data_IF_769847470460
#
_entry.id   IF_769847470460
#
_cell.length_a   1.000
_cell.length_b   1.000
_cell.length_c   1.000
_cell.angle_alpha   90.00
_cell.angle_beta   90.00
_cell.angle_gamma   90.00
#
_symmetry.space_group_name_H-M   'P 1'
#
loop_
_entity.id
_entity.type
_entity.pdbx_description
1 polymer ?
#
# COMPACT_ATOMS: atom_id res chain seq x y z
N UNK A 1 3.44 -16.86 7.74
CA UNK A 1 2.62 -16.06 8.62
C UNK A 1 1.21 -14.77 8.22
N UNK A 2 1.86 -14.12 7.17
CA UNK A 2 1.22 -13.02 6.70
C UNK A 2 -0.61 -13.72 5.92
N UNK A 3 -0.32 -14.76 5.95
CA UNK A 3 -1.29 -15.49 4.40
C UNK A 3 -2.36 -16.09 5.70
N UNK A 4 -2.45 -16.51 6.56
CA UNK A 4 -3.57 -16.59 7.85
C UNK A 4 -4.61 -15.42 8.34
N UNK A 5 -3.36 -14.04 8.56
CA UNK A 5 -3.90 -13.18 8.88
C UNK A 5 -4.85 -12.41 7.57
N UNK A 6 -4.53 -12.29 6.59
CA UNK A 6 -5.04 -12.00 5.41
C UNK A 6 -6.02 -13.08 4.92
N UNK A 7 -6.34 -14.36 4.89
CA UNK A 7 -7.75 -14.54 4.97
C UNK A 7 -8.58 -14.87 6.42
N UNK A 8 -8.56 -14.84 7.33
CA UNK A 8 -8.67 -14.41 8.68
C UNK A 8 -9.42 -13.72 8.89
N UNK A 9 -8.45 -12.36 8.51
CA UNK A 9 -8.90 -10.56 8.32
C UNK A 9 -9.96 -9.86 8.21
N UNK A 10 -10.49 -10.35 7.26
CA UNK A 10 -12.06 -9.84 6.98
C UNK A 10 -12.94 -10.71 7.56
N UNK A 11 -13.19 -11.85 7.97
CA UNK A 11 -14.20 -12.82 8.56
C UNK A 11 -14.08 -12.13 9.70
N UNK A 12 -12.84 -12.11 10.39
CA UNK A 12 -12.98 -11.44 12.27
C UNK A 12 -13.29 -10.37 12.15
N UNK A 13 -13.16 -9.62 11.74
CA UNK A 13 -13.36 -7.86 11.18
C UNK A 13 -14.57 -7.88 10.91
N UNK A 14 -15.39 -8.69 10.21
CA UNK A 14 -16.80 -8.62 9.87
C UNK A 14 -17.69 -9.30 10.68
N UNK A 15 -17.26 -10.42 11.52
CA UNK A 15 -18.20 -10.58 13.00
C UNK A 15 -18.06 -9.37 13.65
N UNK A 16 -16.89 -9.18 14.09
CA UNK A 16 -16.64 -7.95 15.36
C UNK A 16 -17.89 -7.18 15.58
N UNK A 17 -17.64 -6.48 13.64
CA UNK A 17 -18.32 -5.79 13.69
C UNK A 17 -19.72 -5.72 13.62
N UNK A 18 -19.83 -6.69 12.72
CA UNK A 18 -21.11 -7.37 13.16
C UNK A 18 -22.14 -7.33 14.30
N UNK A 19 -21.50 -7.63 15.77
CA UNK A 19 -21.79 -8.35 16.58
C UNK A 19 -21.68 -7.66 17.90
N UNK A 20 -20.27 -6.60 17.44
CA UNK A 20 -19.66 -6.06 18.50
C UNK A 20 -19.79 -4.17 18.12
N UNK A 21 -20.09 -4.15 17.16
CA UNK A 21 -20.19 -2.82 16.32
C UNK A 21 -18.53 -2.78 16.43
N UNK A 22 -18.08 -1.17 15.43
CA UNK A 22 -17.24 -0.68 14.66
C UNK A 22 -16.03 -0.35 16.31
N UNK A 23 -16.04 -0.68 17.25
CA UNK A 23 -15.30 -0.18 17.84
C UNK A 23 -14.15 -1.60 18.68
N UNK A 24 -14.87 -2.90 18.50
CA UNK A 24 -14.19 -3.99 18.60
C UNK A 24 -13.38 -4.15 17.94
N UNK A 25 -13.02 -3.65 16.71
CA UNK A 25 -12.54 -3.64 16.10
C UNK A 25 -11.28 -3.09 16.29
N UNK A 26 -10.83 -1.66 17.22
CA UNK A 26 -10.15 -1.39 17.81
C UNK A 26 -9.34 -2.39 19.16
N UNK A 27 -10.10 -2.88 19.78
CA UNK A 27 -10.03 -3.27 21.00
C UNK A 27 -9.31 -4.91 20.60
N UNK A 28 -9.53 -5.67 19.49
CA UNK A 28 -8.84 -6.70 18.96
C UNK A 28 -7.13 -6.05 18.95
N UNK A 29 -7.10 -5.13 18.13
CA UNK A 29 -5.79 -4.78 18.66
C UNK A 29 -4.76 -4.83 19.44
N UNK A 30 -6.12 -4.28 20.81
CA UNK A 30 -4.79 -3.91 22.07
C UNK A 30 -3.99 -4.87 22.60
N UNK A 31 -4.79 -6.10 22.64
CA UNK A 31 -4.01 -7.61 23.57
C UNK A 31 -2.85 -8.02 22.61
N UNK A 32 -3.36 -7.72 21.25
CA UNK A 32 -1.92 -8.51 20.53
C UNK A 32 -0.71 -7.31 20.11
N UNK A 33 -0.82 -6.03 20.21
CA UNK A 33 0.18 -4.49 20.35
C UNK A 33 0.58 -4.92 22.02
N UNK A 34 0.11 -5.08 23.17
CA UNK A 34 0.46 -5.35 24.23
C UNK A 34 1.15 -6.84 24.15
N UNK A 35 0.96 -8.05 23.41
CA UNK A 35 1.24 -9.64 23.19
C UNK A 35 2.94 -8.98 22.57
N UNK A 36 2.84 -8.25 21.46
CA UNK A 36 4.13 -8.17 20.67
C UNK A 36 4.84 -6.71 21.65
N UNK A 37 4.36 -6.06 22.23
CA UNK A 37 5.47 -5.27 23.17
C UNK A 37 5.96 -6.03 24.39
N UNK A 38 5.32 -7.18 25.19
CA UNK A 38 5.73 -8.06 26.13
C UNK A 38 6.84 -8.85 25.14
N UNK A 39 6.60 -9.16 24.41
CA UNK A 39 7.40 -10.12 23.02
C UNK A 39 8.72 -9.50 22.70
N UNK A 40 8.91 -8.20 22.10
CA UNK A 40 9.50 -7.66 22.02
C UNK A 40 10.65 -7.20 23.04
N UNK A 41 10.01 -6.60 24.49
CA UNK A 41 10.66 -6.18 25.49
C UNK A 41 11.65 -7.67 26.24
N UNK A 42 11.53 -9.22 25.50
CA UNK A 42 11.59 -9.85 26.45
C UNK A 42 12.82 -10.83 25.41
N UNK A 43 12.46 -10.89 23.85
CA UNK A 43 13.06 -11.64 23.13
C UNK A 43 14.22 -11.11 22.11
N UNK A 44 13.87 -9.71 21.77
CA UNK A 44 14.31 -9.00 20.54
C UNK A 44 15.63 -8.11 21.53
N UNK A 45 17.09 -8.87 20.99
CA UNK A 45 17.90 -7.87 21.40
C UNK A 45 17.91 -6.37 20.89
N UNK A 46 18.60 -5.40 21.93
CA UNK A 46 18.67 -3.73 21.50
C UNK A 46 19.32 -3.79 20.39
N UNK A 47 18.75 -3.04 19.02
CA UNK A 47 19.20 -2.73 17.70
C UNK A 47 19.88 -1.80 18.02
N UNK A 48 20.99 -1.56 18.30
CA UNK A 48 21.91 -0.82 18.64
C UNK A 48 22.66 0.18 17.31
N UNK A 49 21.63 1.31 16.62
CA UNK A 49 22.54 2.08 16.00
C UNK A 49 23.56 2.48 16.80
N UNK A 50 24.88 2.56 16.63
CA UNK A 50 25.98 3.02 17.03
C UNK A 50 25.99 4.63 16.87
N UNK A 51 25.41 5.40 16.14
CA UNK A 51 25.18 6.93 16.19
C UNK A 51 24.22 7.22 15.33
N UNK A 52 22.81 7.41 16.30
CA UNK A 52 21.55 7.83 15.57
C UNK A 52 21.90 9.53 15.48
N UNK A 53 21.33 9.21 14.47
CA UNK A 53 21.61 11.15 13.91
C UNK A 53 20.37 11.59 14.50
N UNK A 54 20.24 13.82 14.54
CA UNK A 54 19.59 14.31 15.32
C UNK A 54 18.04 13.55 14.44
N UNK A 55 16.90 13.40 15.32
CA UNK A 55 15.51 12.77 14.80
C UNK A 55 15.20 14.35 13.86
N UNK A 56 14.61 13.94 12.69
CA UNK A 56 14.04 15.02 11.78
C UNK A 56 12.47 15.54 12.11
N UNK A 57 12.67 16.35 12.87
CA UNK A 57 10.67 16.92 13.43
C UNK A 57 9.77 17.57 12.49
N UNK A 58 11.37 18.60 11.47
CA UNK A 58 10.27 19.41 10.66
C UNK A 58 10.18 18.46 9.36
N UNK A 59 10.87 17.91 9.06
CA UNK A 59 10.63 16.77 7.68
C UNK A 59 9.21 15.92 8.22
N UNK A 60 8.98 14.93 9.44
CA UNK A 60 8.02 14.58 9.98
C UNK A 60 6.73 14.92 10.29
N UNK A 61 7.09 16.71 10.28
CA UNK A 61 5.80 17.23 10.52
C UNK A 61 5.06 18.14 9.65
N UNK A 62 6.13 17.99 8.22
CA UNK A 62 5.91 18.45 6.99
C UNK A 62 5.46 17.38 5.97
N UNK A 63 5.56 16.14 5.88
CA UNK A 63 5.43 14.53 5.19
C UNK A 63 3.83 14.53 6.02
N UNK A 64 3.93 14.70 7.42
CA UNK A 64 2.57 14.54 8.15
C UNK A 64 1.31 15.21 7.66
N UNK A 65 1.93 16.70 7.23
CA UNK A 65 0.67 17.75 7.78
C UNK A 65 0.34 17.60 6.07
N UNK A 66 1.27 16.99 5.53
CA UNK A 66 1.15 17.10 3.37
C UNK A 66 0.52 16.25 2.95
N UNK A 67 0.19 15.12 3.90
CA UNK A 67 -0.07 14.02 3.33
C UNK A 67 -1.65 13.77 3.67
N UNK A 68 -1.72 14.03 5.40
CA UNK A 68 -3.09 14.62 5.57
C UNK A 68 -3.91 15.56 5.37
N UNK A 69 -3.08 16.66 5.06
CA UNK A 69 -4.48 17.75 4.74
C UNK A 69 -4.43 17.28 2.60
N UNK A 70 -3.98 16.90 1.93
CA UNK A 70 -3.93 16.25 0.74
C UNK A 70 -5.24 15.06 0.89
N UNK A 71 -4.83 14.07 1.75
CA UNK A 71 -5.98 12.93 1.74
C UNK A 71 -7.12 13.94 2.29
N UNK A 72 -7.29 14.88 3.35
CA UNK A 72 -8.68 15.01 4.07
C UNK A 72 -9.07 16.02 3.05
N UNK A 73 -8.25 16.88 2.14
CA UNK A 73 -9.22 17.35 1.41
C UNK A 73 -9.59 16.87 -0.21
N UNK A 74 -9.14 15.60 -0.76
CA UNK A 74 -9.64 14.73 -1.56
C UNK A 74 -11.00 14.51 -1.14
N UNK A 75 -10.96 13.65 0.40
CA UNK A 75 -12.06 13.05 0.89
C UNK A 75 -13.05 13.67 0.90
N UNK A 76 -12.99 14.98 1.73
CA UNK A 76 -14.15 16.03 1.39
C UNK A 76 -13.87 17.02 0.67
N UNK A 77 -13.38 16.60 -0.62
CA UNK A 77 -13.97 17.90 -1.84
C UNK A 77 -15.24 17.27 -2.38
N UNK A 78 -15.85 15.59 -2.35
CA UNK A 78 -17.24 15.44 -3.12
C UNK A 78 -18.70 16.17 -1.69
N UNK A 79 -18.48 16.12 -0.63
CA UNK A 79 -19.15 16.44 0.31
C UNK A 79 -19.15 18.15 0.31
N UNK A 80 -18.23 18.87 0.31
CA UNK A 80 -17.80 20.04 0.81
C UNK A 80 -18.19 21.04 -0.54
N UNK A 81 -17.80 20.33 -1.52
CA UNK A 81 -17.73 21.19 -3.25
C UNK A 81 -16.56 21.35 -3.24
N UNK A 82 -15.66 21.31 -4.28
CA UNK A 82 -13.98 21.35 -4.98
C UNK A 82 -14.08 22.74 -4.69
N UNK A 83 -15.16 23.48 -5.04
CA UNK A 83 -15.13 25.18 -4.85
C UNK A 83 -15.23 26.09 -3.09
N UNK A 84 -15.19 25.03 -2.63
CA UNK A 84 -14.63 25.53 -0.54
C UNK A 84 -13.51 25.87 0.02
N UNK A 85 -13.44 26.95 0.02
CA UNK A 85 -12.00 27.71 0.73
C UNK A 85 -11.37 26.75 1.58
N UNK A 86 -11.84 25.90 2.58
CA UNK A 86 -11.39 24.90 3.50
C UNK A 86 -10.33 23.50 2.56
N UNK A 87 -11.29 23.40 1.06
CA UNK A 87 -10.50 22.33 0.51
C UNK A 87 -9.52 22.97 -0.37
N UNK A 88 -9.48 24.19 -0.69
CA UNK A 88 -8.33 25.49 -1.19
C UNK A 88 -7.63 25.15 -0.47
N UNK A 89 -8.16 25.42 0.94
CA UNK A 89 -6.08 25.66 2.28
C UNK A 89 -5.73 24.49 2.40
N UNK A 90 -6.53 23.52 2.13
CA UNK A 90 -6.03 21.98 2.38
C UNK A 90 -5.16 21.39 1.33
N UNK A 91 -5.24 21.95 0.11
CA UNK A 91 -4.18 21.46 -0.71
C UNK A 91 -3.54 22.50 -0.77
N UNK A 92 -3.55 23.72 -0.41
CA UNK A 92 -2.84 24.37 -0.60
C UNK A 92 -1.58 24.39 0.36
N UNK A 93 -1.98 23.54 1.51
CA UNK A 93 -0.88 23.27 2.94
C UNK A 93 -0.30 21.97 2.05
N UNK A 94 -1.31 21.30 1.76
CA UNK A 94 -0.25 19.99 0.89
C UNK A 94 0.50 20.27 0.19
N UNK A 95 0.59 21.16 -0.89
CA UNK A 95 1.54 21.77 -1.57
C UNK A 95 2.34 22.40 -1.20
N UNK A 96 2.61 23.24 -0.24
CA UNK A 96 3.45 23.83 0.62
C UNK A 96 4.37 23.33 1.29
N UNK A 97 3.78 21.91 2.33
CA UNK A 97 5.02 20.93 2.99
C UNK A 97 5.49 20.38 1.66
N UNK A 98 4.90 19.31 0.65
CA UNK A 98 5.84 18.93 -0.56
C UNK A 98 6.91 19.77 -0.92
N UNK A 99 6.56 21.43 -1.18
CA UNK A 99 7.70 22.03 -1.78
C UNK A 99 8.79 22.49 -0.51
N UNK A 100 8.38 22.43 0.96
CA UNK A 100 9.07 22.60 1.71
C UNK A 100 10.14 21.33 1.81
N UNK A 101 9.33 20.25 1.67
CA UNK A 101 9.87 19.02 1.69
C UNK A 101 11.71 18.79 1.21
N UNK A 102 11.98 18.96 -0.50
CA UNK A 102 12.77 19.37 -0.92
C UNK A 102 13.98 20.02 -0.35
N UNK A 103 13.81 21.01 0.14
CA UNK A 103 14.56 21.97 0.27
C UNK A 103 15.19 22.03 2.21
N UNK A 104 14.33 21.43 3.02
CA UNK A 104 14.57 21.07 4.28
C UNK A 104 15.52 19.66 4.13
N UNK A 105 15.61 18.75 3.47
CA UNK A 105 15.87 17.29 3.31
C UNK A 105 17.32 17.35 3.08
N UNK A 106 17.53 18.67 1.71
CA UNK A 106 19.12 19.15 1.22
C UNK A 106 19.73 19.77 2.31
N UNK A 107 19.26 20.13 3.99
CA UNK A 107 19.75 20.96 4.64
C UNK A 107 20.12 20.20 6.02
N UNK A 108 18.99 19.14 6.21
CA UNK A 108 18.95 18.42 7.22
C UNK A 108 20.19 17.68 7.38
N UNK A 109 21.18 17.49 8.50
CA UNK A 109 22.78 16.51 8.60
C UNK A 109 21.71 15.15 8.68
N UNK A 110 20.44 14.32 9.19
CA UNK A 110 20.53 12.76 8.98
C UNK A 110 18.70 12.99 8.11
N UNK A 111 18.80 13.53 7.06
CA UNK A 111 17.72 13.51 6.26
C UNK A 111 16.67 11.89 6.43
N UNK A 112 15.14 12.67 6.52
CA UNK A 112 14.63 11.63 6.74
C UNK A 112 14.03 11.01 4.86
N UNK A 113 13.87 11.59 4.26
CA UNK A 113 14.02 11.41 2.68
C UNK A 113 15.01 11.57 2.52
N UNK A 114 16.36 10.64 1.56
CA UNK A 114 17.45 11.03 1.48
C UNK A 114 17.31 11.59 -0.11
N UNK A 115 17.42 13.14 -0.39
CA UNK A 115 17.45 13.55 -2.20
C UNK A 115 17.82 12.46 -3.11
N UNK A 116 19.31 11.96 -2.38
CA UNK A 116 20.01 11.16 -3.21
C UNK A 116 19.68 9.59 -3.81
N UNK A 117 18.95 9.24 -2.90
CA UNK A 117 18.44 8.23 -3.61
C UNK A 117 16.97 8.49 -4.63
N UNK A 118 16.18 9.21 -4.63
CA UNK A 118 15.46 9.69 -5.56
C UNK A 118 15.78 10.49 -6.80
N UNK A 119 17.12 10.80 -6.68
CA UNK A 119 18.11 11.22 -8.05
C UNK A 119 18.07 9.54 -8.73
N UNK A 120 18.18 8.47 -8.21
CA UNK A 120 18.00 7.30 -9.55
C UNK A 120 16.65 7.20 -9.37
N UNK A 121 17.04 6.97 -10.98
CA UNK A 121 16.01 6.65 -11.69
C UNK A 121 14.94 5.21 -11.50
N UNK A 122 16.00 4.74 -10.95
CA UNK A 122 15.31 3.07 -10.69
C UNK A 122 14.77 3.31 -9.48
N UNK A 123 15.47 4.10 -8.73
CA UNK A 123 14.50 3.75 -7.00
C UNK A 123 12.97 4.25 -7.22
N UNK A 124 13.24 5.79 -8.14
CA UNK A 124 12.05 6.52 -8.28
C UNK A 124 10.97 5.56 -8.90
N UNK A 125 11.42 5.34 -9.76
CA UNK A 125 10.67 4.30 -10.37
C UNK A 125 9.93 2.99 -9.74
N UNK A 126 10.45 2.33 -8.77
CA UNK A 126 10.22 1.29 -8.12
C UNK A 126 9.48 2.00 -7.06
N UNK A 127 9.31 3.00 -6.41
CA UNK A 127 9.15 3.78 -5.39
C UNK A 127 7.35 4.09 -5.79
N UNK A 128 7.94 4.62 -7.34
CA UNK A 128 6.48 4.71 -7.69
C UNK A 128 5.31 3.88 -8.28
N UNK A 129 5.59 2.45 -8.68
CA UNK A 129 5.34 1.59 -9.01
C UNK A 129 4.58 1.13 -7.85
N UNK A 130 5.18 0.97 -6.64
CA UNK A 130 5.05 0.01 -5.11
C UNK A 130 3.78 1.61 -4.86
N UNK A 131 3.49 2.49 -5.38
CA UNK A 131 2.95 3.23 -4.88
C UNK A 131 1.57 3.06 -5.26
N UNK A 132 1.83 3.15 -6.50
CA UNK A 132 0.34 2.52 -7.68
C UNK A 132 -0.11 1.29 -7.34
N UNK A 133 0.49 0.08 -7.37
CA UNK A 133 0.34 -1.00 -6.88
C UNK A 133 -0.49 -0.93 -5.21
N UNK A 134 -0.42 -0.19 -4.28
CA UNK A 134 -1.06 0.19 -3.12
C UNK A 134 -1.67 0.60 -2.90
N UNK A 135 -2.14 2.06 -3.86
CA UNK A 135 -3.11 2.78 -4.46
C UNK A 135 -4.57 1.33 -5.22
N UNK A 136 -3.81 0.98 -6.02
CA UNK A 136 -4.87 0.00 -6.69
C UNK A 136 -5.67 -1.05 -5.95
N UNK A 137 -4.70 -1.47 -4.83
CA UNK A 137 -4.67 -2.72 -3.68
C UNK A 137 -6.05 -2.31 -2.93
N UNK A 138 -5.66 -0.98 -1.89
CA UNK A 138 -6.35 -0.61 -1.12
C UNK A 138 -7.50 -0.15 -1.92
N UNK A 139 -7.53 1.10 -2.44
CA UNK A 139 -8.83 2.09 -3.52
C UNK A 139 -10.24 0.61 -4.16
N UNK A 140 -9.45 -0.21 -4.37
CA UNK A 140 -10.38 -1.87 -4.79
C UNK A 140 -10.38 -2.40 -3.69
N UNK A 141 -9.99 -2.95 -2.68
CA UNK A 141 -10.73 -3.27 -1.44
C UNK A 141 -11.74 -2.30 -0.80
N UNK A 142 -11.69 -0.97 -0.66
CA UNK A 142 -12.83 -0.02 -0.27
C UNK A 142 -13.75 -0.04 -1.72
N UNK A 143 -13.74 -0.46 -2.78
CA UNK A 143 -14.48 0.08 -3.30
C UNK A 143 -15.46 -1.37 -3.97
N UNK A 144 -14.66 -2.90 -3.46
CA UNK A 144 -15.01 -3.79 -3.53
C UNK A 144 -16.02 -3.72 -2.18
N UNK A 145 -15.31 -3.40 -1.13
CA UNK A 145 -16.35 -3.55 0.19
C UNK A 145 -17.90 -2.71 0.13
N UNK A 146 -17.98 -1.60 -0.56
CA UNK A 146 -18.80 -0.84 -0.97
C UNK A 146 -19.90 -1.73 -1.76
N UNK A 147 -18.91 -1.82 -3.26
CA UNK A 147 -20.24 -2.34 -3.71
C UNK A 147 -21.15 -4.20 -3.24
N UNK A 148 -20.35 -4.75 -2.23
CA UNK A 148 -20.95 -5.58 -1.94
C UNK A 148 -21.90 -5.57 -0.63
N UNK A 149 -21.50 -4.11 0.07
CA UNK A 149 -22.87 -3.96 1.10
C UNK A 149 -23.66 -2.57 0.61
N UNK A 150 -23.01 -1.44 -0.39
CA UNK A 150 -24.57 -1.00 -0.56
C UNK A 150 -25.29 -1.88 -2.03
N UNK A 151 -24.33 -2.24 -3.05
CA UNK A 151 -25.27 -3.23 -3.85
C UNK A 151 -25.65 -4.04 -3.81
N UNK A 152 -25.05 -4.96 -3.45
CA UNK A 152 -25.48 -5.99 -2.96
C UNK A 152 -26.25 -6.71 -1.37
N UNK A 153 -26.45 -5.61 -0.69
CA UNK A 153 -26.36 -5.12 0.89
C UNK A 153 -26.52 -6.70 1.56
N UNK A 154 -25.01 -6.93 1.62
CA UNK A 154 -24.81 -7.87 2.15
C UNK A 154 -24.07 -6.96 3.11
N UNK A 155 -24.37 -8.15 4.62
CA UNK A 155 -23.93 -7.96 6.17
C UNK A 155 -22.25 -7.58 5.90
N UNK A 156 -22.09 -6.91 7.17
CA UNK A 156 -20.30 -6.78 7.42
C UNK A 156 -19.61 -8.41 7.38
N UNK A 157 -20.36 -9.17 7.99
CA UNK A 157 -20.03 -10.67 7.94
C UNK A 157 -20.06 -11.05 7.23
N UNK A 158 -20.93 -11.24 5.90
CA UNK A 158 -21.25 -11.56 4.48
C UNK A 158 -20.15 -11.14 3.84
N UNK A 159 -20.01 -9.92 3.56
CA UNK A 159 -18.42 -9.20 3.20
C UNK A 159 -17.49 -9.52 3.20
N UNK A 160 -17.15 -10.22 4.88
CA UNK A 160 -15.66 -10.37 5.26
C UNK A 160 -15.53 -12.04 4.75
N UNK A 161 -16.95 -13.06 4.09
CA UNK A 161 -16.78 -14.35 4.11
C UNK A 161 -16.65 -14.36 2.39
N UNK A 162 -16.99 -12.89 2.08
CA UNK A 162 -17.30 -12.81 0.61
C UNK A 162 -15.66 -12.37 -0.58
N UNK A 163 -15.30 -11.73 0.63
CA UNK A 163 -13.42 -11.21 0.31
C UNK A 163 -12.50 -12.39 0.28
N UNK A 164 -12.80 -13.92 1.12
CA UNK A 164 -12.12 -14.85 1.05
C UNK A 164 -11.41 -15.06 -0.26
N UNK A 165 -12.33 -15.26 -1.07
CA UNK A 165 -11.20 -15.74 -3.00
C UNK A 165 -10.50 -14.44 -2.96
N UNK A 166 -10.45 -13.12 -2.87
CA UNK A 166 -9.36 -12.52 -3.22
C UNK A 166 -8.64 -12.41 -2.53
N UNK A 167 -8.44 -12.96 -0.49
CA UNK A 167 -6.97 -13.17 -0.11
C UNK A 167 -6.64 -14.63 -0.72
N UNK A 168 -7.79 -15.66 -1.15
CA UNK A 168 -6.94 -16.87 -1.81
C UNK A 168 -6.24 -16.63 -2.91
N UNK A 169 -6.82 -15.76 -3.87
CA UNK A 169 -6.05 -15.67 -5.41
C UNK A 169 -4.32 -14.44 -5.00
N UNK A 170 -4.68 -13.88 -3.96
CA UNK A 170 -3.24 -12.86 -3.34
C UNK A 170 -2.32 -13.85 -2.54
N UNK A 171 -2.46 -15.06 -1.62
CA UNK A 171 -1.97 -16.49 -1.25
C UNK A 171 -1.33 -17.06 -2.28
N UNK A 172 -1.98 -17.44 -3.64
CA UNK A 172 -1.67 -18.42 -5.00
C UNK A 172 -1.06 -17.50 -5.75
N UNK A 173 -0.93 -15.93 -6.08
CA UNK A 173 -0.03 -15.12 -6.50
C UNK A 173 1.58 -14.97 -5.76
N UNK A 174 1.45 -14.93 -4.39
CA UNK A 174 2.61 -14.55 -3.50
C UNK A 174 3.29 -16.41 -3.99
N UNK A 175 2.39 -17.13 -3.67
CA UNK A 175 3.27 -18.76 -4.44
C UNK A 175 3.77 -18.88 -5.48
N UNK A 176 3.10 -18.69 -6.41
CA UNK A 176 3.72 -17.91 -8.25
C UNK A 176 4.51 -17.37 -7.86
N UNK A 177 5.04 -16.21 -6.97
CA UNK A 177 6.07 -15.11 -7.31
C UNK A 177 6.81 -16.01 -6.49
N UNK A 178 7.19 -16.76 -5.47
CA UNK A 178 8.09 -17.80 -5.15
C UNK A 178 9.11 -18.62 -6.45
N UNK A 179 8.34 -19.45 -7.27
CA UNK A 179 8.61 -20.05 -8.13
C UNK A 179 9.22 -18.99 -9.53
N UNK A 180 8.63 -17.84 -9.89
CA UNK A 180 9.08 -17.17 -10.68
C UNK A 180 10.40 -16.09 -10.55
N UNK A 181 9.79 -15.38 -9.56
CA UNK A 181 10.73 -13.92 -9.40
C UNK A 181 12.48 -14.82 -9.55
N UNK A 182 12.63 -16.14 -8.85
CA UNK A 182 14.46 -16.63 -8.44
C UNK A 182 14.51 -16.84 -10.06
N UNK A 183 13.61 -17.43 -10.74
CA UNK A 183 14.10 -18.01 -12.35
C UNK A 183 14.52 -16.54 -13.22
N UNK A 184 13.38 -15.76 -13.30
CA UNK A 184 12.94 -14.82 -13.95
C UNK A 184 13.37 -13.09 -13.77
N UNK A 185 13.31 -13.05 -12.42
CA UNK A 185 13.75 -11.88 -11.66
C UNK A 185 12.47 -11.24 -11.66
N UNK A 186 12.72 -9.82 -10.92
CA UNK A 186 11.31 -9.72 -10.16
C UNK A 186 10.26 -8.53 -11.30
N UNK A 187 11.51 -8.00 -12.34
CA UNK A 187 10.46 -7.30 -13.62
C UNK A 187 9.20 -7.79 -14.08
N UNK A 188 9.42 -9.65 -14.37
CA UNK A 188 8.39 -10.14 -15.34
C UNK A 188 7.14 -10.34 -13.82
N UNK A 189 7.43 -10.81 -12.82
CA UNK A 189 5.80 -10.72 -12.01
C UNK A 189 5.26 -9.42 -11.61
N UNK A 190 6.10 -8.67 -11.41
CA UNK A 190 6.07 -7.24 -11.11
C UNK A 190 4.80 -6.61 -12.50
N UNK A 191 5.43 -6.81 -13.67
CA UNK A 191 4.93 -6.06 -14.86
C UNK A 191 3.48 -7.28 -14.92
N UNK A 192 3.52 -8.33 -14.87
CA UNK A 192 2.61 -9.35 -15.07
C UNK A 192 1.32 -9.37 -14.19
N UNK A 193 1.93 -9.21 -12.68
CA UNK A 193 0.96 -8.89 -11.55
C UNK A 193 -0.10 -7.45 -11.95
N UNK A 194 1.04 -6.45 -12.03
CA UNK A 194 -0.09 -5.67 -12.60
C UNK A 194 -1.17 -4.90 -13.73
N UNK A 195 -0.60 -6.06 -14.29
CA UNK A 195 -1.38 -6.05 -15.78
C UNK A 195 -2.79 -6.98 -15.38
N UNK A 196 -2.51 -7.87 -14.34
CA UNK A 196 -3.46 -9.21 -13.96
C UNK A 196 -4.52 -8.21 -13.52
N UNK A 197 -3.87 -7.04 -12.16
CA UNK A 197 -4.86 -6.10 -11.37
C UNK A 197 -5.42 -4.97 -12.61
N UNK A 198 -4.57 -4.47 -13.35
CA UNK A 198 -5.63 -3.45 -14.13
C UNK A 198 -6.94 -4.49 -15.10
N UNK A 199 -6.51 -5.77 -15.39
CA UNK A 199 -7.27 -6.70 -15.98
C UNK A 199 -8.41 -6.96 -15.22
N UNK A 200 -8.20 -7.42 -14.03
CA UNK A 200 -9.44 -7.71 -12.86
C UNK A 200 -10.34 -6.50 -12.70
N UNK A 201 -9.77 -4.63 -12.98
CA UNK A 201 -10.76 -4.07 -12.69
C UNK A 201 -11.34 -3.73 -13.90
N UNK A 202 -11.27 -4.44 -14.86
CA UNK A 202 -12.23 -4.55 -16.36
C UNK A 202 -13.36 -5.50 -16.02
N UNK A 203 -13.45 -6.41 -14.72
CA UNK A 203 -14.67 -7.27 -14.30
C UNK A 203 -15.79 -5.85 -13.80
N UNK A 204 -15.43 -5.26 -12.52
CA UNK A 204 -16.18 -4.07 -11.90
C UNK A 204 -16.39 -3.07 -13.02
N UNK A 205 -15.44 -2.78 -13.91
CA UNK A 205 -15.81 -1.09 -14.96
C UNK A 205 -16.77 -1.97 -15.81
N UNK A 206 -17.13 -3.15 -16.22
CA UNK A 206 -17.88 -3.22 -17.03
C UNK A 206 -19.10 -4.22 -16.78
N UNK A 207 -19.27 -4.11 -15.32
CA UNK A 207 -20.26 -5.05 -14.67
C UNK A 207 -21.73 -4.54 -14.93
N UNK A 208 -22.81 -4.87 -15.46
CA UNK A 208 -24.26 -4.65 -15.06
C UNK A 208 -25.02 -3.79 -13.89
N UNK A 209 -25.65 -3.22 -14.16
CA UNK A 209 -26.22 -2.90 -12.41
C UNK A 209 -26.90 -4.05 -11.91
N UNK A 210 -27.14 -4.98 -12.62
CA UNK A 210 -28.14 -6.31 -12.15
C UNK A 210 -27.31 -7.50 -11.86
N UNK A 211 -25.76 -7.37 -11.85
CA UNK A 211 -24.97 -8.70 -11.95
C UNK A 211 -24.34 -9.47 -11.24
N UNK A 212 -24.78 -8.92 -10.01
CA UNK A 212 -24.78 -10.20 -8.66
C UNK A 212 -23.35 -9.71 -8.20
N UNK A 213 -22.75 -11.05 -7.49
CA UNK A 213 -21.97 -11.28 -7.24
C UNK A 213 -20.64 -11.65 -8.23
N UNK A 214 -20.72 -11.95 -9.44
CA UNK A 214 -20.11 -12.51 -10.52
C UNK A 214 -18.79 -11.29 -10.93
N UNK A 215 -19.20 -10.37 -11.02
CA UNK A 215 -17.95 -9.24 -11.18
C UNK A 215 -17.15 -9.18 -10.23
N UNK A 216 -17.84 -8.88 -8.61
CA UNK A 216 -16.98 -9.38 -7.82
C UNK A 216 -15.70 -10.18 -7.90
N UNK A 217 -16.82 -11.56 -7.69
CA UNK A 217 -15.55 -12.58 -7.90
C UNK A 217 -14.43 -12.62 -9.10
N UNK A 218 -15.12 -12.45 -10.23
CA UNK A 218 -14.19 -12.34 -11.28
C UNK A 218 -12.71 -11.18 -11.32
N UNK A 219 -13.31 -10.18 -10.28
CA UNK A 219 -12.31 -9.00 -9.84
C UNK A 219 -10.82 -9.63 -8.78
N UNK A 220 -11.85 -10.14 -7.85
CA UNK A 220 -11.09 -10.96 -7.04
C UNK A 220 -9.81 -12.16 -7.28
N UNK A 221 -10.48 -13.20 -8.14
CA UNK A 221 -9.68 -13.67 -8.29
C UNK A 221 -8.51 -13.30 -9.61
N UNK A 222 -8.72 -12.66 -9.84
CA UNK A 222 -7.48 -12.23 -11.10
C UNK A 222 -6.72 -11.04 -11.02
N UNK A 223 -7.51 -9.86 -10.48
CA UNK A 223 -6.35 -8.86 -9.44
C UNK A 223 -6.33 -9.57 -8.23
N UNK A 224 -6.59 -10.22 -7.46
CA UNK A 224 -6.00 -10.47 -5.93
C UNK A 224 -4.85 -11.56 -6.94
N UNK A 225 -5.14 -12.21 -7.72
CA UNK A 225 -3.34 -13.17 -8.21
C UNK A 225 -2.67 -12.46 -8.53
N UNK A 226 -2.89 -10.94 -9.44
CA UNK A 226 -2.11 -10.27 -10.09
C UNK A 226 -1.14 -9.64 -8.69
N UNK A 227 -1.81 -9.29 -7.48
CA UNK A 227 -1.39 -8.08 -6.68
C UNK A 227 -0.27 -9.21 -6.24
N UNK A 228 -1.18 -10.35 -5.48
CA UNK A 228 -0.30 -11.57 -4.95
C UNK A 228 1.07 -11.84 -5.18
N UNK A 229 1.01 -11.94 -6.58
CA UNK A 229 2.26 -12.10 -7.86
C UNK A 229 3.21 -10.96 -7.47
N UNK A 230 2.81 -9.85 -8.01
CA UNK A 230 3.97 -8.59 -8.19
C UNK A 230 4.18 -7.94 -6.28
N UNK A 231 3.67 -8.26 -5.20
CA UNK A 231 3.68 -7.65 -3.79
C UNK A 231 5.42 -7.79 -3.20
N UNK A 232 5.50 -9.18 -2.94
CA UNK A 232 6.96 -9.80 -2.55
C UNK A 232 7.98 -8.86 -3.88
N UNK A 233 8.09 -9.13 -5.21
CA UNK A 233 9.36 -9.01 -5.42
C UNK A 233 9.15 -7.08 -6.45
N UNK A 234 8.06 -6.69 -5.94
CA UNK A 234 8.13 -4.94 -5.91
C UNK A 234 8.84 -4.03 -4.72
N UNK A 235 8.28 -5.20 -3.40
CA UNK A 235 9.23 -4.86 -2.73
C UNK A 235 10.64 -4.83 -2.15
N UNK A 236 10.83 -6.37 -2.61
CA UNK A 236 12.33 -6.26 -2.55
C UNK A 236 13.06 -6.00 -3.74
N UNK A 237 12.18 -5.06 -4.76
CA UNK A 237 13.10 -4.08 -5.93
C UNK A 237 13.62 -3.14 -5.23
N UNK A 238 12.32 -2.34 -4.14
CA UNK A 238 12.71 -1.07 -3.79
C UNK A 238 13.59 -1.33 -2.72
N UNK A 239 13.80 -2.47 -1.68
CA UNK A 239 14.68 -2.79 -0.49
C UNK A 239 16.28 -2.86 -1.04
N UNK A 240 16.19 -3.60 -2.52
CA UNK A 240 17.92 -3.71 -3.15
C UNK A 240 18.13 -2.70 -3.74
N UNK A 241 17.50 -1.38 -3.98
CA UNK A 241 18.53 -0.40 -4.05
C UNK A 241 18.76 0.44 -3.36
N UNK A 242 18.06 -0.14 -2.31
CA UNK A 242 19.30 1.21 -1.30
C UNK A 242 20.33 0.19 -0.77
N UNK A 243 21.25 1.21 -0.61
CA UNK A 243 22.61 0.14 -0.18
C UNK A 243 22.32 -0.07 1.74
N UNK A 244 22.92 -1.24 1.65
CA UNK A 244 23.01 -2.20 3.05
C UNK A 244 22.88 -1.43 4.32
N UNK A 245 23.90 -0.32 4.19
CA UNK A 245 23.71 0.76 5.77
C UNK A 245 22.84 1.54 6.14
N UNK A 246 21.84 1.39 4.76
CA UNK A 246 20.63 2.49 4.97
C UNK A 246 19.75 1.85 4.44
N UNK A 247 19.50 0.36 4.78
CA UNK A 247 18.13 -0.92 4.79
C UNK A 247 17.05 -0.26 5.70
N UNK A 248 17.42 0.50 7.12
CA UNK A 248 16.81 1.12 7.76
C UNK A 248 15.78 2.38 7.20
N UNK A 249 15.96 2.71 6.22
CA UNK A 249 15.71 4.01 5.65
C UNK A 249 14.91 3.65 4.67
N UNK A 250 15.43 2.39 3.87
CA UNK A 250 14.64 1.81 2.51
C UNK A 250 13.51 1.63 2.79
N UNK A 251 13.19 0.87 3.78
CA UNK A 251 12.37 -0.26 4.83
C UNK A 251 11.33 0.97 5.33
N UNK A 252 12.01 1.94 5.94
CA UNK A 252 10.83 3.28 6.49
C UNK A 252 9.81 3.84 5.16
N UNK A 253 11.18 4.21 4.14
CA UNK A 253 10.09 4.59 2.74
C UNK A 253 9.49 3.87 2.06
N UNK A 254 9.17 2.05 2.07
CA UNK A 254 8.54 1.23 1.50
C UNK A 254 7.61 1.23 2.48
N UNK A 255 7.23 1.49 3.76
CA UNK A 255 6.28 1.45 4.33
C UNK A 255 5.78 2.60 3.92
N UNK A 256 6.33 3.74 4.41
CA UNK A 256 5.26 5.49 3.90
C UNK A 256 4.82 5.03 2.45
N UNK A 257 5.68 4.94 1.71
CA UNK A 257 4.90 4.54 0.10
C UNK A 257 3.60 3.80 0.16
N UNK A 258 3.73 2.71 0.58
CA UNK A 258 2.69 1.75 1.01
C UNK A 258 1.03 2.42 1.61
N UNK A 259 2.08 2.93 2.73
CA UNK A 259 0.38 3.52 3.53
C UNK A 259 -0.20 5.12 2.92
N UNK A 260 0.88 5.58 2.33
CA UNK A 260 0.54 7.19 1.18
C UNK A 260 -0.48 6.25 0.00
N UNK A 261 0.35 5.36 -1.17
CA UNK A 261 -0.71 4.79 -1.67
C UNK A 261 -1.65 4.27 -1.55
N UNK A 262 -1.92 3.94 -0.58
CA UNK A 262 -2.79 3.14 -0.09
C UNK A 262 -4.30 4.02 0.48
N UNK A 263 -3.90 5.11 1.53
CA UNK A 263 -4.58 6.24 1.70
C UNK A 263 -5.31 6.98 0.59
N UNK A 264 -4.03 7.66 -0.52
CA UNK A 264 -4.47 8.10 -1.52
C UNK A 264 -5.28 6.62 -2.65
N UNK A 265 -5.29 5.70 -2.67
CA UNK A 265 -6.03 5.11 -3.39
C UNK A 265 -7.45 4.98 -3.15
N UNK A 266 -7.97 4.79 -1.22
CA UNK A 266 -9.67 4.88 -0.83
C UNK A 266 -9.43 6.26 -1.46
N UNK A 267 -9.23 7.52 -0.75
CA UNK A 267 -9.54 8.73 -0.97
C UNK A 267 -10.35 8.97 -2.60
N UNK A 268 -8.94 8.91 -3.19
CA UNK A 268 -9.41 9.10 -4.99
C UNK A 268 -10.68 8.32 -5.05
N UNK A 269 -10.52 7.36 -5.28
CA UNK A 269 -11.56 5.97 -5.89
C UNK A 269 -12.82 6.65 -5.13
N UNK A 270 -12.62 6.66 -3.68
CA UNK A 270 -13.83 6.94 -3.04
C UNK A 270 -14.61 8.00 -3.69
N UNK A 271 -13.77 9.11 -3.43
CA UNK A 271 -14.22 10.33 -4.07
C UNK A 271 -15.13 10.31 -5.36
N UNK A 272 -14.09 9.81 -6.54
CA UNK A 272 -14.90 9.25 -7.99
C UNK A 272 -15.83 8.81 -7.83
N UNK A 273 -16.30 7.82 -6.71
CA UNK A 273 -16.98 7.35 -6.67
C UNK A 273 -18.53 8.17 -5.85
N UNK A 274 -18.05 8.79 -5.18
CA UNK A 274 -19.45 9.58 -4.53
C UNK A 274 -19.54 10.91 -5.29
N UNK A 275 -18.40 11.31 -6.07
CA UNK A 275 -18.40 12.86 -6.66
C UNK A 275 -19.81 12.43 -7.77
N UNK A 276 -20.40 11.18 -8.58
CA UNK A 276 -21.54 11.08 -9.27
C UNK A 276 -22.68 10.56 -8.61
N UNK A 277 -22.55 10.11 -7.13
CA UNK A 277 -23.74 10.33 -6.37
C UNK A 277 -24.27 11.31 -5.90
N UNK A 278 -23.92 12.46 -5.71
CA UNK A 278 -24.22 13.53 -5.09
C UNK A 278 -25.31 14.37 -6.54
N UNK A 279 -27.12 14.05 -6.07
CA UNK A 279 -27.73 15.05 -7.04
C UNK A 279 -27.39 16.11 -7.00
N UNK A 280 -28.04 16.39 -8.28
CA UNK A 280 -27.89 18.07 -8.74
C UNK A 280 -29.41 18.53 -7.91
N UNK A 281 -28.55 19.94 -7.00
CA UNK A 281 -29.60 19.99 -6.21
C UNK A 281 -30.65 21.02 -6.85
N UNK A 282 -31.53 19.90 -6.40
CA UNK A 282 -32.91 20.89 -7.44
C UNK A 282 -33.33 22.22 -6.34
N UNK A 283 -33.34 23.11 -7.29
CA UNK A 283 -34.02 24.45 -6.93
C UNK A 283 -35.01 24.88 -6.02
N UNK A 284 -35.40 23.74 -5.45
CA UNK A 284 -36.82 24.25 -4.20
C UNK A 284 -36.81 23.17 -2.95
N UNK A 285 -35.98 22.32 -2.85
CA UNK A 285 -35.08 22.38 -0.90
C UNK A 285 -35.24 23.38 0.03
N UNK A 286 -35.83 23.34 0.55
CA UNK A 286 -35.90 24.76 1.70
C UNK A 286 -34.42 23.78 2.76
N UNK A 287 -33.51 24.90 2.61
CA UNK A 287 -31.91 25.06 3.53
C UNK A 287 -32.01 24.63 4.84
N UNK A 288 -33.04 24.38 5.69
CA UNK A 288 -33.52 24.30 7.09
C UNK A 288 -32.88 22.71 6.99
N UNK A 289 -32.67 21.27 6.43
CA UNK A 289 -33.01 20.09 6.91
C UNK A 289 -32.29 19.29 6.61
N UNK A 290 -30.88 19.82 6.37
CA UNK A 290 -29.44 19.07 6.35
C UNK A 290 -29.45 18.46 7.55
N UNK A 291 -29.51 16.95 7.30
CA UNK A 291 -29.41 15.82 8.84
C UNK A 291 -27.18 16.14 8.82
N UNK A 292 -27.00 16.84 9.62
CA UNK A 292 -25.17 16.56 9.73
C UNK A 292 -25.16 15.03 9.84
N UNK A 293 -24.57 14.94 8.73
CA UNK A 293 -23.85 13.52 8.12
C UNK A 293 -23.32 13.00 9.19
N UNK A 294 -23.47 12.22 10.43
CA UNK A 294 -22.64 11.20 10.93
C UNK A 294 -22.32 10.28 9.37
N UNK A 295 -20.98 9.84 9.97
CA UNK A 295 -21.09 8.53 9.06
C UNK A 295 -21.38 7.56 9.37
N UNK A 296 -23.07 7.63 9.51
CA UNK A 296 -23.98 6.50 9.67
C UNK A 296 -24.45 5.31 8.21
N UNK A 297 -24.32 4.02 8.92
CA UNK A 297 -24.28 2.73 8.25
C UNK A 297 -25.37 2.51 7.38
N UNK A 298 -24.72 1.90 5.79
CA UNK A 298 -25.52 1.99 4.91
C UNK A 298 -26.40 0.57 5.44
N UNK A 299 -27.91 0.79 5.61
CA UNK A 299 -28.85 0.30 6.10
C UNK A 299 -30.05 0.88 5.34
N UNK A 300 -30.21 0.75 4.36
CA UNK A 300 -31.86 0.75 3.96
C UNK A 300 -31.37 0.09 2.10
N UNK A 301 -32.08 -0.38 1.55
CA UNK A 301 -31.97 -0.40 0.60
C UNK A 301 -32.12 0.73 -0.53
N UNK A 302 -31.15 1.22 -1.23
CA UNK A 302 -31.23 2.44 -2.63
C UNK A 302 -31.98 2.31 -3.71
N UNK A 303 -32.82 3.34 -3.45
CA UNK A 303 -33.78 3.09 -4.99
C UNK A 303 -32.86 2.99 -5.72
N UNK A 304 -33.99 2.31 -6.99
CA UNK A 304 -33.32 1.59 -8.20
C UNK A 304 -32.51 2.96 -8.86
N UNK A 305 -32.73 4.23 -8.66
CA UNK A 305 -32.24 5.23 -9.41
C UNK A 305 -30.78 5.85 -8.78
N UNK A 306 -30.72 5.84 -7.27
CA UNK A 306 -29.44 5.55 -6.30
C UNK A 306 -28.11 4.21 -7.09
N UNK A 307 -28.97 2.89 -7.00
CA UNK A 307 -28.23 2.24 -7.48
C UNK A 307 -27.44 1.88 -9.01
N UNK A 308 -28.26 2.78 -10.10
CA UNK A 308 -27.62 3.14 -10.88
C UNK A 308 -26.69 4.11 -10.93
N UNK A 309 -26.58 5.28 -10.13
CA UNK A 309 -25.94 6.09 -10.04
C UNK A 309 -24.66 5.82 -9.10
N UNK A 310 -25.15 4.58 -7.72
CA UNK A 310 -23.59 3.66 -7.28
C UNK A 310 -23.17 3.22 -8.66
N UNK A 311 -23.34 2.60 -9.43
CA UNK A 311 -22.51 1.80 -10.76
C UNK A 311 -21.89 2.57 -11.57
N UNK A 312 -22.47 3.96 -11.87
CA UNK A 312 -21.72 4.52 -12.83
C UNK A 312 -20.35 5.55 -11.92
N UNK A 313 -20.32 5.85 -11.02
CA UNK A 313 -19.46 6.03 -9.93
C UNK A 313 -18.52 4.37 -9.57
N UNK A 314 -19.11 3.60 -9.62
CA UNK A 314 -17.92 2.55 -9.79
C UNK A 314 -17.24 2.10 -10.81
N UNK A 315 -17.80 2.53 -12.10
CA UNK A 315 -17.44 1.95 -13.30
C UNK A 315 -16.09 3.24 -13.71
N UNK A 316 -16.54 4.29 -13.57
CA UNK A 316 -15.49 5.33 -13.38
C UNK A 316 -14.23 5.28 -12.17
N UNK A 317 -14.68 4.97 -11.21
CA UNK A 317 -13.21 4.86 -9.90
C UNK A 317 -12.66 3.37 -10.76
N UNK A 318 -13.47 2.18 -11.68
CA UNK A 318 -12.92 1.28 -11.94
C UNK A 318 -12.11 1.86 -13.16
N UNK A 319 -12.41 1.73 -13.75
CA UNK A 319 -11.69 2.49 -14.90
C UNK A 319 -10.16 3.43 -14.86
N UNK A 320 -10.09 4.55 -13.80
CA UNK A 320 -8.95 5.23 -12.97
C UNK A 320 -7.86 4.13 -12.43
N UNK A 321 -8.73 3.31 -11.92
CA UNK A 321 -7.99 1.78 -11.15
C UNK A 321 -7.28 1.18 -12.02
N UNK A 322 -7.86 0.70 -13.53
CA UNK A 322 -7.07 0.23 -14.23
C UNK A 322 -5.98 1.05 -14.69
N UNK A 323 -6.37 1.99 -14.75
CA UNK A 323 -5.21 2.96 -15.72
C UNK A 323 -4.01 3.06 -14.17
N UNK A 324 -4.44 3.33 -13.30
CA UNK A 324 -3.51 3.22 -12.36
C UNK A 324 -2.33 2.36 -12.18
N UNK A 325 -2.99 0.77 -12.23
CA UNK A 325 -2.54 -0.62 -12.49
C UNK A 325 -1.41 -0.16 -13.66
N UNK A 326 -2.29 -0.22 -14.70
CA UNK A 326 -1.66 -0.28 -16.28
C UNK A 326 -0.54 0.81 -16.21
N UNK A 327 -0.57 2.27 -15.43
CA UNK A 327 0.43 3.06 -15.02
C UNK A 327 1.81 2.19 -14.47
N UNK A 328 1.43 1.56 -13.56
CA UNK A 328 2.51 0.54 -12.41
C UNK A 328 3.36 0.03 -13.05
N UNK A 329 2.37 -1.14 -14.31
CA UNK A 329 2.67 -2.36 -15.01
C UNK A 329 4.18 -1.81 -15.94
N UNK A 330 3.46 -0.27 -16.68
CA UNK A 330 4.52 0.48 -18.02
C UNK A 330 5.78 0.93 -17.16
N UNK A 331 5.58 1.52 -15.79
CA UNK A 331 6.69 1.36 -14.87
C UNK A 331 7.34 0.25 -14.88
N UNK A 332 6.97 -0.49 -14.00
CA UNK A 332 7.43 -1.65 -13.60
C UNK A 332 8.15 -2.01 -15.28
N UNK A 333 7.86 -2.34 -15.90
CA UNK A 333 8.46 -2.63 -17.37
C UNK A 333 9.65 -2.06 -18.14
N UNK A 334 9.63 -0.21 -17.88
CA UNK A 334 10.87 0.21 -18.44
C UNK A 334 11.46 0.33 -17.58
N UNK A 335 11.74 0.08 -16.34
CA UNK A 335 12.31 0.67 -15.48
C UNK A 335 13.30 -0.28 -13.87
N UNK A 336 12.65 -1.48 -14.25
CA UNK A 336 12.83 -2.44 -12.98
C UNK A 336 13.75 -3.59 -13.97
N UNK A 337 14.71 -3.67 -13.18
CA UNK A 337 16.35 -4.48 -13.67
C UNK A 337 15.60 -5.71 -14.30
N UNK A 338 16.37 -6.47 -15.60
CA UNK A 338 15.95 -7.68 -15.95
C UNK A 338 16.86 -8.49 -15.03
N UNK A 339 16.65 -9.82 -14.37
CA UNK A 339 17.26 -10.50 -14.41
C UNK A 339 19.03 -10.77 -14.34
N UNK A 340 19.75 -10.19 -13.65
CA UNK A 340 20.95 -10.60 -13.45
C UNK A 340 20.70 -11.98 -12.99
N UNK A 341 22.07 -13.58 -13.27
CA UNK A 341 21.96 -14.59 -13.11
C UNK A 341 22.39 -14.43 -11.30
N UNK A 342 22.33 -15.48 -11.15
CA UNK A 342 22.54 -15.18 -9.38
C UNK A 342 24.02 -14.95 -9.20
N UNK A 343 24.34 -13.81 -8.54
CA UNK A 343 25.90 -13.42 -8.03
C UNK A 343 26.30 -14.75 -7.56
N UNK A 344 27.75 -14.68 -8.38
CA UNK A 344 28.39 -15.67 -7.86
C UNK A 344 28.75 -16.09 -6.23
N UNK A 345 28.34 -16.65 -5.86
CA UNK A 345 28.83 -16.65 -4.21
C UNK A 345 30.36 -15.64 -4.08
N UNK A 346 29.98 -14.86 -3.47
CA UNK A 346 30.96 -13.94 -2.83
C UNK A 346 32.17 -14.98 -2.49
N UNK A 347 33.03 -14.90 -3.46
CA UNK A 347 34.24 -16.05 -3.28
C UNK A 347 34.92 -15.66 -1.73
N UNK A 348 35.17 -17.10 -0.90
CA UNK A 348 35.27 -17.10 0.71
C UNK A 348 36.02 -16.26 0.75
N UNK A 349 35.22 -15.12 1.78
CA UNK A 349 35.84 -13.68 2.39
C UNK A 349 37.43 -14.44 2.52
N UNK A 350 38.18 -13.85 1.98
CA UNK A 350 39.69 -13.87 2.30
C UNK A 350 39.97 -13.96 4.04
N UNK A 351 40.56 -14.89 3.97
CA UNK A 351 41.05 -15.83 5.34
C UNK A 351 42.00 -14.74 5.36
N UNK A 352 42.34 -14.35 6.72
CA UNK A 352 43.67 -13.42 6.74
C UNK A 352 44.99 -14.06 6.69
N UNK A 353 45.02 -13.76 5.81
CA UNK A 353 46.96 -14.29 5.44
C UNK A 353 48.06 -13.85 6.58
N UNK A 354 47.78 -15.31 7.45
CA UNK A 354 48.69 -15.16 8.54
C UNK A 354 49.69 -15.65 8.10
N UNK A 355 50.76 -15.13 7.24
CA UNK A 355 51.89 -15.38 6.42
C UNK A 355 52.95 -14.18 6.98
N UNK A 356 53.46 -13.66 8.08
CA UNK A 356 54.95 -13.68 8.02
C UNK A 356 55.65 -13.15 9.49
N UNK A 357 55.95 -13.98 10.31
CA UNK A 357 57.46 -13.56 11.12
C UNK A 357 57.36 -15.06 11.78
N UNK A 358 58.19 -16.39 11.43
CA UNK A 358 58.78 -17.28 12.15
C UNK A 358 60.25 -16.92 11.60
N UNK A 359 61.30 -16.96 12.38
CA UNK A 359 62.65 -16.33 12.08
C UNK A 359 63.39 -18.21 11.88
N UNK A 360 63.80 -18.10 10.91
CA UNK A 360 64.89 -19.26 10.64
C UNK A 360 65.91 -18.74 10.72
N UNK A 361 66.66 -19.06 12.16
CA UNK A 361 67.95 -19.40 12.74
C UNK A 361 67.70 -19.59 14.42
N UNK A 362 67.84 -20.69 15.01
CA UNK A 362 68.97 -21.83 15.60
C UNK A 362 69.54 -23.08 15.57
N UNK A 363 69.97 -23.49 14.42
CA UNK A 363 71.56 -23.84 14.83
C UNK A 363 71.90 -25.17 15.71
N UNK A 364 71.98 -26.48 15.02
CA UNK A 364 72.23 -27.64 15.50
C UNK A 364 73.57 -27.29 16.74
N UNK A 365 73.65 -27.64 17.54
CA UNK A 365 74.58 -28.59 18.38
C UNK A 365 73.92 -28.90 19.87
N UNK A 366 74.18 -30.15 19.77
CA UNK A 366 74.99 -31.15 20.94
C UNK A 366 73.66 -31.85 22.47
N UNK A 367 73.63 -33.03 22.51
CA UNK A 367 74.43 -34.12 23.47
C UNK A 367 73.51 -33.95 24.54
N UNK A 368 72.72 -35.03 24.55
CA UNK A 368 73.16 -36.19 25.10
C UNK A 368 71.87 -37.52 25.00
#
# INVERSE_FOLDING_TARGET
MAGLGALGGPVIGGLLVEHYGWRAGFWINVPVVVGALVATGRWVPESRHLRPGPLDRAGMGAVTCGVGALVWSIIQGPVRGWTDPAIGTGFTLAALAFAFLPWWEKRHPAPLLPPRLFADRRFTAAVTALAWMFFALFGSLFLLTLYLQTQLHLTPAQTGLRLLPLAAALGAGAGASLLIAPRWGDRLPVTTGMLLVASGFSFLALAPPASGYGPALGYQLVAGFGAGLAAAPATEAVLGAVPSEQAGTGAAINDLVREVGGALGIAVLGSLLATRHTPHPQPNTPQGLLPHSTPAAPSAALPEASSVTFMNGLHTASWAAAAAALSAALIAAAWLPRYAGPAHPAGPAHAPQLESELPRSVTSRKLH
#
